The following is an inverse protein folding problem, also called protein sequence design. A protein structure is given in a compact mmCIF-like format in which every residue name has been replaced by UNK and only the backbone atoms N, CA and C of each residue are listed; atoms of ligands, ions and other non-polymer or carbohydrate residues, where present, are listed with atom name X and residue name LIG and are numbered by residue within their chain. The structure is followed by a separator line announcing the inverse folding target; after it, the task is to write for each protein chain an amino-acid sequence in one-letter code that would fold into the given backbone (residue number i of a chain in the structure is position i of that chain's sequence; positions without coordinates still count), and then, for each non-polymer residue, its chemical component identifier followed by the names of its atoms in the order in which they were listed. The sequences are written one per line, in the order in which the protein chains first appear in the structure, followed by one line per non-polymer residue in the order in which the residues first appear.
data_IF_437451276911
#
_entry.id   IF_437451276911
#
_cell.length_a   1.000
_cell.length_b   1.000
_cell.length_c   1.000
_cell.angle_alpha   90.00
_cell.angle_beta   90.00
_cell.angle_gamma   90.00
#
_symmetry.space_group_name_H-M   'P 1'
#
loop_
_entity.id
_entity.type
_entity.pdbx_description
1 polymer ?
#
# COMPACT_ATOMS: atom_id res chain seq x y z
N UNK A 1 -12.23 24.75 29.47
CA UNK A 1 -13.11 23.25 29.75
C UNK A 1 -11.74 22.13 28.80
N UNK A 2 -11.77 21.33 29.90
CA UNK A 2 -10.95 20.21 29.70
C UNK A 2 -11.14 19.46 28.82
N UNK A 3 -10.33 19.05 27.84
CA UNK A 3 -10.70 18.32 26.54
C UNK A 3 -10.83 17.03 26.87
N UNK A 4 -11.89 16.35 26.92
CA UNK A 4 -11.88 15.20 26.92
C UNK A 4 -11.44 13.94 26.16
N UNK A 5 -10.18 13.05 26.69
CA UNK A 5 -9.45 11.73 25.76
C UNK A 5 -10.57 11.16 25.17
N UNK A 6 -10.22 11.36 23.46
CA UNK A 6 -10.95 10.67 22.31
C UNK A 6 -10.41 9.33 23.12
N UNK A 7 -11.58 8.23 23.57
CA UNK A 7 -11.13 6.88 23.13
C UNK A 7 -11.12 6.49 21.70
N UNK A 8 -9.89 5.96 22.04
CA UNK A 8 -9.21 5.34 20.44
C UNK A 8 -10.47 4.31 20.18
N UNK A 9 -11.84 4.92 18.89
CA UNK A 9 -12.42 4.03 18.51
C UNK A 9 -12.08 2.57 17.60
N UNK A 10 -12.60 1.84 18.17
CA UNK A 10 -11.83 0.62 17.61
C UNK A 10 -12.50 0.37 16.33
N UNK A 11 -11.44 0.25 14.90
CA UNK A 11 -11.68 0.28 14.02
C UNK A 11 -12.63 -0.68 13.32
N UNK A 12 -12.71 -1.54 13.67
CA UNK A 12 -13.89 -2.61 13.18
C UNK A 12 -15.05 -3.15 14.65
N UNK A 13 -16.24 -3.08 14.37
CA UNK A 13 -17.47 -3.37 15.10
C UNK A 13 -18.35 -4.61 14.02
N UNK A 14 -18.77 -5.30 15.38
CA UNK A 14 -20.10 -6.47 14.82
C UNK A 14 -21.48 -5.89 14.85
N UNK A 15 -22.28 -6.04 14.10
CA UNK A 15 -23.41 -5.51 13.73
C UNK A 15 -24.41 -6.53 13.13
N UNK A 16 -25.86 -6.18 13.59
CA UNK A 16 -26.36 -7.38 12.78
C UNK A 16 -27.69 -6.22 12.30
N UNK A 17 -27.99 -6.71 11.28
CA UNK A 17 -29.02 -6.47 10.51
C UNK A 17 -30.14 -7.40 10.63
N UNK A 18 -31.98 -7.44 10.81
CA UNK A 18 -32.97 -8.16 10.79
C UNK A 18 -33.18 -8.22 9.68
N UNK A 19 -33.44 -9.67 8.83
CA UNK A 19 -34.32 -10.11 8.15
C UNK A 19 -35.53 -10.46 8.02
N UNK A 20 -36.24 -10.11 6.64
CA UNK A 20 -37.88 -10.12 6.68
C UNK A 20 -38.20 -11.53 7.46
N UNK A 21 -36.93 -12.43 7.38
CA UNK A 21 -37.47 -14.34 7.89
C UNK A 21 -37.74 -13.82 9.42
N UNK A 22 -37.22 -12.67 10.03
CA UNK A 22 -36.81 -13.10 11.70
C UNK A 22 -35.33 -13.31 11.84
N UNK A 23 -34.64 -14.03 10.92
CA UNK A 23 -32.96 -13.88 11.74
C UNK A 23 -32.46 -12.46 11.61
N UNK A 24 -30.77 -12.87 11.73
CA UNK A 24 -30.35 -11.65 11.84
C UNK A 24 -28.86 -11.65 11.15
N UNK A 25 -28.79 -11.15 10.03
CA UNK A 25 -27.52 -11.04 9.21
C UNK A 25 -26.32 -9.66 9.99
N UNK A 26 -25.27 -11.33 10.69
CA UNK A 26 -24.17 -10.38 10.82
C UNK A 26 -23.01 -9.91 9.81
N UNK A 27 -22.37 -8.55 10.32
CA UNK A 27 -21.50 -7.79 8.91
C UNK A 27 -20.78 -6.77 10.43
N UNK A 28 -19.50 -6.52 9.50
CA UNK A 28 -18.85 -5.80 10.41
C UNK A 28 -18.78 -4.47 9.30
N UNK A 29 -18.88 -3.31 10.39
CA UNK A 29 -18.84 -1.97 10.56
C UNK A 29 -17.33 -1.90 10.61
N UNK A 30 -16.72 -1.01 9.54
CA UNK A 30 -15.19 -0.74 9.81
C UNK A 30 -14.84 0.36 9.15
N UNK A 31 -14.21 1.12 10.27
CA UNK A 31 -13.80 2.27 9.87
C UNK A 31 -12.45 2.73 9.89
N UNK A 32 -11.70 3.15 8.78
CA UNK A 32 -10.57 3.04 8.47
C UNK A 32 -9.74 3.97 7.45
N UNK A 33 -8.80 4.63 7.41
CA UNK A 33 -8.29 5.77 6.28
C UNK A 33 -9.65 6.87 6.20
N UNK A 34 -10.25 7.64 7.29
CA UNK A 34 -11.41 7.97 7.00
C UNK A 34 -12.83 7.99 5.86
N UNK A 35 -12.17 6.56 5.84
CA UNK A 35 -13.68 5.59 5.24
C UNK A 35 -14.52 4.67 5.90
N UNK A 36 -15.74 4.67 5.99
CA UNK A 36 -16.99 3.58 6.22
C UNK A 36 -16.70 2.30 5.33
N UNK A 37 -16.77 1.73 5.55
CA UNK A 37 -17.17 0.19 5.01
C UNK A 37 -17.93 -0.94 5.73
N UNK A 38 -18.43 -1.20 4.90
CA UNK A 38 -19.77 -2.82 5.71
C UNK A 38 -19.05 -4.01 4.68
N UNK A 39 -18.77 -4.74 5.68
CA UNK A 39 -18.25 -6.27 5.15
C UNK A 39 -19.57 -7.13 5.68
N UNK A 40 -20.44 -7.92 5.06
CA UNK A 40 -21.74 -8.78 5.16
C UNK A 40 -21.05 -10.33 5.47
N UNK A 41 -20.82 -10.69 6.97
CA UNK A 41 -19.93 -12.21 7.17
C UNK A 41 -20.91 -13.37 6.46
N UNK A 42 -21.92 -12.97 6.11
CA UNK A 42 -22.90 -14.36 5.41
C UNK A 42 -23.36 -15.53 6.71
N UNK A 43 -22.78 -14.96 7.83
CA UNK A 43 -23.27 -15.64 9.27
C UNK A 43 -24.37 -14.94 9.45
N UNK A 44 -25.54 -15.69 10.19
CA UNK A 44 -26.36 -15.39 10.44
C UNK A 44 -27.37 -15.84 11.86
N UNK A 45 -27.62 -15.16 12.54
CA UNK A 45 -28.24 -15.57 13.87
C UNK A 45 -30.06 -16.14 13.67
N UNK A 46 -30.27 -16.62 14.35
CA UNK A 46 -31.92 -17.35 14.12
C UNK A 46 -32.32 -17.34 15.48
N UNK A 47 -33.85 -17.16 15.34
CA UNK A 47 -34.91 -16.95 16.97
C UNK A 47 -34.11 -17.79 17.76
N UNK A 48 -33.70 -17.29 19.13
CA UNK A 48 -33.48 -18.65 20.17
C UNK A 48 -34.75 -19.31 20.75
N UNK A 49 -35.53 -19.98 19.60
CA UNK A 49 -36.50 -20.68 20.32
C UNK A 49 -36.37 -21.75 20.95
N UNK A 50 -35.12 -22.51 20.72
CA UNK A 50 -34.40 -23.91 21.75
C UNK A 50 -33.28 -23.36 21.96
N UNK A 51 -32.88 -25.09 22.98
CA UNK A 51 -31.18 -24.62 23.39
C UNK A 51 -30.36 -24.70 22.36
N UNK A 52 -30.95 -25.48 21.19
CA UNK A 52 -29.70 -25.91 20.16
C UNK A 52 -29.62 -24.60 19.32
N UNK A 53 -30.57 -23.36 19.10
CA UNK A 53 -30.72 -22.49 18.69
C UNK A 53 -29.71 -21.73 19.31
N UNK A 54 -29.56 -21.50 20.83
CA UNK A 54 -28.72 -21.20 21.47
C UNK A 54 -27.39 -21.10 21.25
N UNK A 55 -26.93 -22.63 21.37
CA UNK A 55 -25.91 -23.49 20.83
C UNK A 55 -25.50 -22.51 19.77
N UNK A 56 -26.19 -22.75 18.78
CA UNK A 56 -25.59 -22.12 17.12
C UNK A 56 -25.44 -20.99 17.00
N UNK A 57 -26.27 -20.07 17.63
CA UNK A 57 -25.93 -18.38 17.46
C UNK A 57 -24.41 -18.24 18.85
N UNK A 58 -24.37 -19.14 19.43
CA UNK A 58 -23.11 -18.58 20.58
C UNK A 58 -22.30 -19.66 19.34
N UNK A 59 -21.90 -20.11 18.60
CA UNK A 59 -20.83 -20.56 17.68
C UNK A 59 -20.42 -19.81 16.88
N UNK A 60 -21.98 -19.04 16.12
CA UNK A 60 -21.85 -18.12 15.16
C UNK A 60 -21.29 -16.97 15.66
N UNK A 61 -21.38 -16.63 16.48
CA UNK A 61 -20.75 -15.45 17.33
C UNK A 61 -19.65 -15.75 17.48
N UNK A 62 -18.86 -16.78 18.13
CA UNK A 62 -17.48 -17.05 17.97
C UNK A 62 -16.29 -16.89 16.83
N UNK A 63 -17.25 -17.32 15.61
CA UNK A 63 -16.98 -17.20 14.40
C UNK A 63 -16.81 -15.75 13.61
N UNK A 64 -17.88 -15.15 13.85
CA UNK A 64 -18.24 -13.89 13.92
C UNK A 64 -16.83 -12.90 14.53
N UNK A 65 -16.78 -13.30 15.71
CA UNK A 65 -15.17 -12.76 16.73
C UNK A 65 -13.91 -13.12 16.26
N UNK A 66 -13.86 -14.29 15.96
CA UNK A 66 -12.55 -14.68 15.22
C UNK A 66 -12.09 -13.50 14.00
N UNK A 67 -13.25 -13.45 13.06
CA UNK A 67 -13.18 -13.07 11.78
C UNK A 67 -12.92 -11.10 12.25
N UNK A 68 -13.51 -10.72 13.23
CA UNK A 68 -13.36 -9.27 13.61
C UNK A 68 -11.89 -9.12 14.02
N UNK A 69 -11.37 -10.00 14.54
CA UNK A 69 -10.10 -9.90 15.03
C UNK A 69 -9.04 -10.71 14.35
N UNK A 70 -9.29 -11.20 13.32
CA UNK A 70 -8.18 -10.89 11.87
C UNK A 70 -8.43 -9.44 11.28
N UNK A 71 -9.75 -9.32 10.90
CA UNK A 71 -9.45 -8.03 10.28
C UNK A 71 -8.84 -6.91 10.66
N UNK A 72 -9.12 -6.42 12.51
CA UNK A 72 -7.97 -5.93 13.35
C UNK A 72 -6.57 -6.11 13.22
N UNK A 73 -6.28 -7.06 13.04
CA UNK A 73 -4.89 -7.84 12.51
C UNK A 73 -4.44 -7.25 10.87
N UNK A 74 -5.09 -7.42 10.28
CA UNK A 74 -4.85 -6.88 8.66
C UNK A 74 -4.83 -5.58 8.67
N UNK A 75 -5.56 -4.46 9.39
CA UNK A 75 -5.71 -2.93 9.42
C UNK A 75 -4.53 -2.62 9.92
N UNK A 76 -4.38 -3.29 11.12
CA UNK A 76 -3.03 -3.18 11.70
C UNK A 76 -1.60 -3.11 10.89
N UNK A 77 -1.77 -4.55 10.67
CA UNK A 77 -0.54 -5.07 9.61
C UNK A 77 -0.36 -4.26 8.73
N UNK A 78 -1.66 -3.51 8.20
CA UNK A 78 -1.30 -2.93 6.43
C UNK A 78 -0.74 -4.09 5.53
N UNK A 79 -1.16 -4.74 6.01
CA UNK A 79 -0.58 -6.03 4.06
C UNK A 79 -2.04 -6.06 3.61
N UNK A 80 -1.99 -4.93 2.13
CA UNK A 80 -3.50 -4.74 1.21
C UNK A 80 -3.90 -6.24 1.26
N UNK A 81 -4.73 -6.57 1.97
CA UNK A 81 -5.54 -8.22 1.73
C UNK A 81 -6.74 -7.80 0.35
N UNK A 82 -6.69 -6.85 -0.33
CA UNK A 82 -7.16 -6.39 -1.64
C UNK A 82 -6.93 -7.47 -2.36
N UNK A 83 -7.90 -8.02 -2.92
CA UNK A 83 -7.14 -8.98 -4.45
C UNK A 83 -6.23 -7.92 -5.00
N UNK A 84 -4.87 -8.03 -5.39
CA UNK A 84 -4.30 -7.16 -6.42
C UNK A 84 -4.61 -7.29 -7.51
N UNK A 85 -5.06 -6.25 -8.36
CA UNK A 85 -5.03 -6.48 -9.94
C UNK A 85 -3.87 -6.99 -10.07
N UNK A 86 -4.39 -7.44 -11.53
CA UNK A 86 -2.95 -7.68 -12.20
C UNK A 86 -1.56 -6.92 -12.25
N UNK A 87 -2.18 -5.37 -12.45
CA UNK A 87 -1.33 -4.47 -12.95
C UNK A 87 -0.77 -4.07 -11.41
N UNK A 88 -1.19 -4.28 -10.34
CA UNK A 88 -1.00 -4.16 -9.43
C UNK A 88 0.67 -4.61 -8.40
N UNK A 89 0.51 -6.40 -9.39
CA UNK A 89 1.52 -7.19 -9.25
C UNK A 89 2.42 -7.19 -10.16
N UNK A 90 2.23 -6.38 -11.31
CA UNK A 90 3.03 -6.07 -12.31
C UNK A 90 4.61 -5.14 -11.77
N UNK A 91 5.61 -5.43 -12.10
CA UNK A 91 7.08 -4.16 -11.66
C UNK A 91 6.49 -3.08 -11.70
N UNK A 92 7.19 -2.25 -11.03
CA UNK A 92 7.06 -0.98 -11.43
C UNK A 92 7.87 -0.26 -12.75
N UNK A 93 9.14 -0.80 -13.28
CA UNK A 93 10.02 -0.60 -14.23
C UNK A 93 8.61 -0.88 -15.24
N UNK A 94 8.47 -2.35 -15.54
CA UNK A 94 7.38 -2.63 -17.05
C UNK A 94 6.28 -1.86 -16.72
N UNK A 95 5.76 -0.84 -15.21
CA UNK A 95 4.59 -0.11 -15.45
C UNK A 95 5.22 0.95 -16.37
N UNK A 96 6.11 1.49 -16.05
CA UNK A 96 6.61 2.98 -16.27
C UNK A 96 7.14 2.89 -17.77
N UNK A 97 7.13 1.53 -18.38
CA UNK A 97 7.36 1.37 -19.67
C UNK A 97 6.02 1.31 -20.35
N UNK A 98 5.11 1.24 -19.65
CA UNK A 98 4.19 1.42 -20.19
C UNK A 98 3.56 2.75 -20.68
N UNK A 99 3.52 3.14 -18.99
CA UNK A 99 3.03 4.55 -18.97
C UNK A 99 4.10 5.62 -20.29
N UNK A 100 5.57 5.75 -20.22
CA UNK A 100 6.13 5.93 -21.44
C UNK A 100 5.27 5.88 -23.05
N UNK A 101 4.98 4.72 -23.19
CA UNK A 101 4.64 4.36 -24.70
C UNK A 101 2.98 4.78 -24.65
N UNK A 102 2.26 4.97 -23.77
CA UNK A 102 1.24 5.63 -23.49
C UNK A 102 1.50 7.50 -24.03
N UNK A 103 2.42 7.81 -23.53
CA UNK A 103 2.86 8.90 -23.40
C UNK A 103 3.10 9.49 -24.77
N UNK A 104 4.18 8.86 -25.28
CA UNK A 104 4.36 8.67 -27.09
C UNK A 104 3.46 8.70 -27.65
N UNK A 105 2.43 8.10 -27.46
CA UNK A 105 1.39 7.67 -28.60
C UNK A 105 0.67 9.24 -28.32
N UNK A 106 0.57 10.07 -27.54
CA UNK A 106 -0.27 11.25 -27.25
C UNK A 106 0.54 12.61 -28.02
N UNK A 107 2.26 12.26 -27.82
CA UNK A 107 2.74 13.08 -28.38
C UNK A 107 3.65 13.98 -27.29
N UNK A 108 3.74 12.68 -26.31
CA UNK A 108 4.85 13.45 -25.32
C UNK A 108 6.15 12.97 -25.41
N UNK A 109 7.28 13.70 -26.40
CA UNK A 109 8.12 13.20 -26.57
C UNK A 109 9.50 12.82 -25.42
N UNK A 110 9.49 13.80 -25.04
CA UNK A 110 10.81 13.90 -23.52
C UNK A 110 9.93 12.90 -22.56
N UNK A 111 9.04 12.55 -22.39
CA UNK A 111 8.25 11.70 -21.23
C UNK A 111 9.37 10.31 -21.42
N UNK A 112 9.33 10.03 -22.46
CA UNK A 112 10.18 8.34 -22.78
C UNK A 112 11.73 8.86 -22.15
N UNK A 113 12.34 9.42 -22.26
CA UNK A 113 13.67 10.14 -21.52
C UNK A 113 13.63 9.75 -19.88
N UNK A 114 12.82 10.59 -19.73
CA UNK A 114 12.80 10.74 -18.11
C UNK A 114 12.38 9.65 -17.60
N UNK A 115 11.64 9.10 -18.31
CA UNK A 115 10.97 7.83 -17.85
C UNK A 115 12.04 6.64 -17.51
N UNK A 116 13.06 6.87 -18.45
CA UNK A 116 14.03 5.92 -18.92
C UNK A 116 15.38 5.78 -18.13
N UNK A 117 15.20 7.30 -17.46
CA UNK A 117 16.10 8.24 -16.55
C UNK A 117 15.76 7.17 -15.34
N UNK A 118 14.71 7.42 -14.84
CA UNK A 118 14.35 6.79 -13.84
C UNK A 118 14.32 5.35 -14.00
N UNK A 119 13.90 4.47 -14.79
CA UNK A 119 14.23 3.15 -14.71
C UNK A 119 15.83 2.71 -14.56
N UNK A 120 16.57 3.65 -15.59
CA UNK A 120 18.02 2.70 -15.04
C UNK A 120 18.29 3.10 -13.60
N UNK A 121 17.95 4.23 -12.21
CA UNK A 121 18.14 4.36 -11.44
C UNK A 121 17.48 3.73 -10.74
N UNK A 122 15.77 3.33 -10.55
CA UNK A 122 15.15 2.16 -10.16
C UNK A 122 15.71 0.43 -10.18
N UNK A 123 16.57 0.41 -11.66
CA UNK A 123 17.32 -1.15 -11.92
C UNK A 123 18.22 -1.18 -10.97
N UNK A 124 19.33 -0.22 -10.67
CA UNK A 124 20.42 0.34 -9.49
C UNK A 124 19.74 -0.11 -8.36
N UNK A 125 18.91 0.65 -7.83
CA UNK A 125 18.22 0.33 -6.39
C UNK A 125 17.36 -0.60 -6.10
N UNK A 126 16.29 -1.04 -6.55
CA UNK A 126 15.86 -2.64 -6.56
C UNK A 126 15.00 -2.64 -7.83
N UNK A 127 15.10 -3.63 -8.75
CA UNK A 127 14.91 -4.10 -9.93
C UNK A 127 13.70 -4.92 -9.78
N UNK A 128 13.25 -5.22 -8.70
CA UNK A 128 12.03 -6.50 -8.74
C UNK A 128 10.92 -5.80 -7.62
N UNK A 129 11.11 -4.91 -7.24
CA UNK A 129 9.55 -4.00 -7.06
C UNK A 129 8.85 -3.90 -7.74
N UNK A 130 7.98 -4.03 -7.13
CA UNK A 130 6.55 -4.55 -7.75
C UNK A 130 5.22 -3.18 -6.97
N UNK A 131 4.50 -2.70 -7.97
CA UNK A 131 3.80 -1.54 -7.92
C UNK A 131 3.02 -1.47 -6.13
N UNK A 132 2.61 -3.14 -6.03
CA UNK A 132 1.76 -2.73 -4.39
C UNK A 132 2.82 -2.24 -3.37
N UNK A 133 4.24 -2.54 -4.18
CA UNK A 133 5.03 -2.58 -2.49
C UNK A 133 5.64 -1.38 -2.31
N UNK A 134 5.32 -0.45 -3.57
CA UNK A 134 5.66 0.98 -3.46
C UNK A 134 4.88 2.01 -2.25
N UNK A 135 5.78 2.03 -1.08
CA UNK A 135 5.24 2.73 -0.09
C UNK A 135 6.00 3.79 0.16
N UNK A 136 5.71 4.72 1.18
CA UNK A 136 6.03 5.80 1.69
C UNK A 136 7.39 6.27 2.02
N UNK A 137 7.89 4.53 2.38
CA UNK A 137 9.28 4.49 3.07
C UNK A 137 10.41 3.93 1.81
N UNK A 138 9.72 2.97 1.31
CA UNK A 138 10.38 2.77 -0.41
C UNK A 138 10.81 4.26 -1.12
N UNK A 139 9.52 4.87 -1.36
CA UNK A 139 10.09 6.52 -1.87
C UNK A 139 10.91 7.19 -0.97
N UNK A 140 10.67 7.54 0.09
CA UNK A 140 11.94 8.03 0.96
C UNK A 140 13.18 7.36 0.61
N UNK A 141 13.42 6.30 1.08
CA UNK A 141 14.67 5.75 0.31
C UNK A 141 15.46 5.68 -0.96
N UNK A 142 14.14 5.70 -1.88
CA UNK A 142 14.78 5.73 -2.91
C UNK A 142 15.19 6.77 -3.04
N UNK A 143 14.54 8.04 -2.93
CA UNK A 143 14.64 9.90 -3.18
C UNK A 143 15.94 9.60 -2.62
N UNK A 144 16.54 9.22 -1.46
CA UNK A 144 17.71 9.61 -0.62
C UNK A 144 18.98 8.56 -0.93
N UNK A 145 18.54 7.55 -1.87
CA UNK A 145 19.53 6.95 -2.87
C UNK A 145 19.70 8.15 -4.00
N UNK A 146 18.97 8.58 -4.61
CA UNK A 146 18.98 9.63 -5.46
C UNK A 146 19.83 10.53 -5.67
N UNK A 147 19.38 11.24 -4.01
CA UNK A 147 20.84 12.22 -3.73
C UNK A 147 22.02 12.05 -3.68
N UNK A 148 22.39 10.79 -2.92
CA UNK A 148 23.83 9.61 -3.08
C UNK A 148 24.35 9.98 -4.12
N UNK A 149 23.46 9.45 -5.29
CA UNK A 149 24.25 9.11 -6.33
C UNK A 149 24.58 10.51 -6.87
N UNK A 150 24.17 11.88 -6.71
CA UNK A 150 24.32 13.00 -7.67
C UNK A 150 25.30 13.53 -6.85
N UNK A 151 25.69 13.25 -5.50
CA UNK A 151 26.76 13.42 -4.60
C UNK A 151 28.12 12.60 -5.25
N UNK A 152 27.83 11.41 -5.87
CA UNK A 152 28.93 10.82 -6.03
C UNK A 152 29.66 11.24 -7.35
N UNK A 153 28.35 11.86 -8.30
CA UNK A 153 29.06 12.06 -9.42
C UNK A 153 29.22 13.44 -9.62
N UNK A 154 29.26 14.35 -8.85
CA UNK A 154 29.78 15.83 -8.30
C UNK A 154 31.45 15.56 -8.50
N UNK A 155 31.74 14.51 -7.24
CA UNK A 155 32.75 14.71 -6.75
C UNK A 155 34.15 13.55 -7.92
N UNK A 156 33.43 12.95 -8.44
CA UNK A 156 33.96 12.62 -9.51
C UNK A 156 34.10 13.00 -10.87
N UNK A 157 33.41 14.18 -11.02
CA UNK A 157 33.37 15.34 -12.07
C UNK A 157 34.81 15.89 -11.86
N UNK A 158 34.45 16.86 -10.56
CA UNK A 158 35.49 17.49 -9.43
C UNK A 158 36.70 16.92 -9.86
N UNK A 159 37.09 15.88 -9.22
CA UNK A 159 38.40 15.30 -9.14
C UNK A 159 39.00 14.85 -10.83
N UNK A 160 38.03 14.24 -11.26
CA UNK A 160 38.54 14.39 -12.90
C UNK A 160 39.05 15.78 -13.18
N UNK A 161 38.41 17.41 -13.12
CA UNK A 161 39.21 18.38 -13.22
C UNK A 161 40.17 18.66 -13.27
N UNK A 162 40.17 18.40 -11.61
CA UNK A 162 41.55 18.88 -11.42
C UNK A 162 42.95 17.99 -11.46
N UNK A 163 42.79 17.05 -12.25
CA UNK A 163 43.57 15.79 -12.65
C UNK A 163 43.86 16.19 -14.50
N UNK A 164 42.87 16.91 -14.88
CA UNK A 164 43.18 17.66 -16.23
C UNK A 164 44.36 19.04 -15.94
N UNK A 165 43.95 20.03 -15.06
CA UNK A 165 44.17 21.17 -14.84
C UNK A 165 45.87 20.54 -14.33
N UNK A 166 45.94 19.56 -13.77
CA UNK A 166 47.62 19.49 -13.56
C UNK A 166 48.28 18.97 -13.94
N UNK A 167 47.90 18.41 -14.98
CA UNK A 167 48.42 17.60 -16.42
C UNK A 167 49.04 18.45 -17.28
N UNK A 168 48.26 19.80 -17.53
CA UNK A 168 48.61 21.12 -18.38
C UNK A 168 49.55 21.92 -17.63
N UNK A 169 50.09 21.66 -16.47
CA UNK A 169 50.97 22.27 -16.01
C UNK A 169 52.69 21.83 -15.35
N UNK A 170 52.86 20.38 -16.50
CA UNK A 170 53.64 19.29 -16.32
C UNK A 170 54.79 19.51 -17.56
N UNK A 171 54.48 20.43 -18.84
CA UNK A 171 54.98 20.86 -19.86
C UNK A 171 55.31 22.24 -20.24
N UNK A 172 56.06 22.29 -19.18
CA UNK A 172 56.84 24.42 -20.46
C UNK A 172 58.01 23.74 -19.43
#
# INVERSE_FOLDING_TARGET
MARTKKSESVPVRIRFKQLKDGNQSIYLDIYTDRKRRYEFLKLFLVPEISQEAKERNANTLKAANAIKAQRILDITNKKPVTVLSDKARMSLIEWLDEYADFGTKKGRTSLADNVHAVSLCLKAYNPRIRLYEVDKDFLQGFIDYLRTRKTKEQIQDRSATLLSLHSSWSVA
#
